data_IF_644855975060
#
_entry.id   IF_644855975060
#
_cell.length_a   1.000
_cell.length_b   1.000
_cell.length_c   1.000
_cell.angle_alpha   90.00
_cell.angle_beta   90.00
_cell.angle_gamma   90.00
#
_symmetry.space_group_name_H-M   'P 1'
#
loop_
_entity.id
_entity.type
_entity.pdbx_description
1 polymer ?
#
# COMPACT_ATOMS: atom_id res chain seq x y z
N UNK A 1 -4.75 -1.18 26.63
CA UNK A 1 -3.98 -2.23 27.18
C UNK A 1 -3.79 -3.29 25.79
N UNK A 2 -2.86 -3.21 24.47
CA UNK A 2 -2.51 -4.03 23.75
C UNK A 2 -1.71 -4.65 24.36
N UNK A 3 -1.93 -6.22 24.35
CA UNK A 3 -1.66 -7.31 24.56
C UNK A 3 -0.96 -8.46 23.65
N UNK A 4 0.30 -7.63 22.93
CA UNK A 4 0.73 -8.25 21.64
C UNK A 4 1.31 -9.65 22.26
N UNK A 5 0.74 -10.75 21.80
CA UNK A 5 1.26 -12.05 21.67
C UNK A 5 1.94 -12.58 20.58
N UNK A 6 3.27 -12.08 20.46
CA UNK A 6 4.25 -12.65 19.62
C UNK A 6 4.67 -13.69 19.75
N UNK A 7 4.76 -15.10 19.58
CA UNK A 7 5.53 -16.64 19.36
C UNK A 7 4.62 -17.15 19.10
N UNK A 8 4.46 -18.46 18.51
CA UNK A 8 5.68 -19.00 17.92
C UNK A 8 5.12 -20.37 17.44
N UNK A 9 6.24 -20.63 16.47
CA UNK A 9 6.49 -22.07 16.31
C UNK A 9 6.60 -22.66 14.51
N UNK A 10 8.31 -22.52 14.03
CA UNK A 10 8.95 -24.04 14.41
C UNK A 10 8.52 -25.24 12.83
N UNK A 11 9.50 -25.44 12.34
CA UNK A 11 9.58 -26.64 11.33
C UNK A 11 9.59 -26.69 9.93
N UNK A 12 11.00 -26.58 9.08
CA UNK A 12 11.74 -27.57 9.23
C UNK A 12 11.25 -28.47 8.33
N UNK A 13 11.08 -28.58 7.09
CA UNK A 13 11.55 -29.89 6.05
C UNK A 13 12.16 -29.27 4.32
N UNK A 14 13.42 -29.91 4.65
CA UNK A 14 14.23 -29.78 3.02
C UNK A 14 13.50 -31.04 2.30
N UNK A 15 13.07 -31.24 0.97
CA UNK A 15 12.94 -32.13 0.22
C UNK A 15 13.51 -31.73 -1.42
N UNK A 16 14.50 -31.80 -1.71
CA UNK A 16 15.01 -31.46 -2.83
C UNK A 16 15.00 -32.96 -3.65
N UNK A 17 14.02 -33.15 -4.75
CA UNK A 17 13.99 -33.83 -5.80
C UNK A 17 12.99 -34.01 -6.60
N UNK A 18 13.15 -33.54 -7.87
CA UNK A 18 12.23 -34.54 -8.97
C UNK A 18 12.99 -34.15 -10.12
N UNK A 19 13.32 -34.77 -11.37
CA UNK A 19 14.11 -34.54 -11.86
C UNK A 19 13.16 -34.95 -13.27
N UNK A 20 13.55 -33.71 -14.46
CA UNK A 20 12.66 -33.87 -15.66
C UNK A 20 13.76 -33.32 -16.74
N UNK A 21 14.54 -34.23 -17.37
CA UNK A 21 14.73 -33.29 -18.81
C UNK A 21 13.61 -33.53 -19.45
N UNK A 22 13.59 -32.09 -20.63
CA UNK A 22 13.44 -32.54 -21.73
C UNK A 22 13.77 -31.53 -22.69
N UNK A 23 14.16 -31.18 -23.37
CA UNK A 23 14.18 -30.03 -24.40
C UNK A 23 13.27 -30.06 -25.19
N UNK A 24 12.96 -28.73 -25.53
CA UNK A 24 11.80 -27.96 -26.64
C UNK A 24 12.90 -27.18 -27.08
N UNK A 25 13.72 -27.83 -28.40
CA UNK A 25 13.88 -26.46 -29.75
C UNK A 25 12.40 -25.91 -30.22
N UNK A 26 12.02 -24.85 -29.99
CA UNK A 26 11.89 -24.03 -31.52
C UNK A 26 10.80 -22.66 -31.08
N UNK A 27 11.39 -21.87 -31.63
CA UNK A 27 10.80 -20.87 -32.28
C UNK A 27 9.16 -20.05 -31.93
N UNK A 28 9.28 -19.44 -31.32
CA UNK A 28 8.50 -17.63 -32.00
C UNK A 28 9.08 -16.68 -31.27
N UNK A 29 8.40 -15.44 -31.72
CA UNK A 29 9.06 -13.76 -32.32
C UNK A 29 9.51 -12.91 -31.09
N UNK A 30 9.85 -12.16 -31.49
CA UNK A 30 9.48 -10.53 -30.94
C UNK A 30 8.14 -9.94 -30.11
N UNK A 31 8.54 -10.25 -29.10
CA UNK A 31 7.93 -9.45 -27.63
C UNK A 31 8.90 -8.86 -26.64
N UNK A 32 9.63 -7.64 -27.76
CA UNK A 32 9.74 -6.44 -26.81
C UNK A 32 7.87 -5.98 -26.26
N UNK A 33 7.90 -6.87 -25.20
CA UNK A 33 6.76 -6.25 -24.29
C UNK A 33 7.47 -5.21 -23.60
N UNK A 34 7.41 -3.91 -23.90
CA UNK A 34 7.33 -2.73 -23.28
C UNK A 34 5.58 -2.74 -22.79
N UNK A 35 6.08 -3.51 -21.72
CA UNK A 35 4.70 -3.50 -20.97
C UNK A 35 4.88 -1.87 -20.13
N UNK A 36 4.35 -0.89 -20.91
CA UNK A 36 3.95 -0.10 -20.34
C UNK A 36 2.51 -0.49 -19.47
N UNK A 37 2.89 -0.97 -18.61
CA UNK A 37 1.96 -1.02 -17.77
C UNK A 37 1.95 -0.18 -16.92
N UNK A 38 0.67 0.86 -17.45
CA UNK A 38 1.02 2.11 -16.70
C UNK A 38 0.19 1.70 -15.28
N UNK A 39 1.13 2.17 -14.43
CA UNK A 39 1.34 0.96 -12.92
C UNK A 39 0.20 1.66 -12.43
N UNK A 40 -0.54 0.61 -11.80
CA UNK A 40 -1.84 1.17 -11.12
C UNK A 40 -1.35 0.73 -9.59
N UNK A 41 -1.75 1.56 -8.25
CA UNK A 41 -1.41 1.59 -7.10
C UNK A 41 -1.38 -0.08 -6.85
N UNK A 42 -0.43 -0.62 -6.08
CA UNK A 42 -0.35 -2.02 -5.59
C UNK A 42 -1.47 -2.09 -4.55
N UNK A 43 -1.64 -0.80 -3.63
CA UNK A 43 -3.16 -1.18 -2.59
C UNK A 43 -4.08 -0.48 -3.35
N UNK A 44 -5.05 -1.19 -2.40
CA UNK A 44 -6.50 0.32 -3.02
C UNK A 44 -6.86 1.25 -2.39
N UNK A 45 -7.66 2.15 -2.21
CA UNK A 45 -8.39 3.55 -1.62
C UNK A 45 -8.46 2.79 -0.36
N UNK A 46 -9.30 2.07 0.15
CA UNK A 46 -9.40 1.13 1.15
C UNK A 46 -9.04 1.19 2.14
N UNK A 47 -7.64 0.39 1.22
CA UNK A 47 -6.31 -0.37 2.06
C UNK A 47 -5.50 0.97 2.79
N UNK A 48 -5.74 1.93 1.93
CA UNK A 48 -5.22 3.31 2.16
C UNK A 48 -5.89 4.02 3.21
N UNK A 49 -7.54 4.12 3.32
CA UNK A 49 -7.93 5.01 4.17
C UNK A 49 -8.71 4.23 5.67
N UNK A 50 -8.14 2.82 5.05
CA UNK A 50 -7.75 1.68 6.82
C UNK A 50 -6.88 2.34 7.16
N UNK A 51 -5.53 2.56 6.40
CA UNK A 51 -4.82 2.78 7.21
C UNK A 51 -4.32 4.13 7.75
N UNK A 52 -4.85 5.05 7.26
CA UNK A 52 -5.07 6.75 7.36
C UNK A 52 -6.10 6.70 8.93
N UNK A 53 -7.16 6.05 8.71
CA UNK A 53 -7.95 5.94 10.44
C UNK A 53 -7.74 4.87 11.27
N UNK A 54 -6.50 3.75 10.93
CA UNK A 54 -5.65 3.47 12.30
C UNK A 54 -4.77 4.53 12.79
N UNK A 55 -4.38 5.93 12.02
CA UNK A 55 -3.26 6.49 12.57
C UNK A 55 -4.20 7.33 13.21
N UNK A 56 -5.22 7.99 12.47
CA UNK A 56 -6.27 9.19 13.29
C UNK A 56 -7.59 8.57 13.29
N UNK A 57 -7.97 8.47 13.86
CA UNK A 57 -9.13 7.88 14.13
C UNK A 57 -10.40 9.02 13.61
N UNK A 58 -11.42 8.74 13.13
CA UNK A 58 -12.42 10.10 12.19
C UNK A 58 -13.01 9.34 11.25
N UNK A 59 -13.26 10.47 10.68
CA UNK A 59 -14.54 10.28 9.46
C UNK A 59 -13.72 10.67 8.43
N UNK A 60 -13.51 9.66 7.48
CA UNK A 60 -12.83 10.37 5.91
C UNK A 60 -13.90 11.19 5.41
N UNK A 61 -13.35 12.01 4.89
CA UNK A 61 -14.00 13.01 4.23
C UNK A 61 -13.61 13.31 2.38
N UNK A 62 -12.55 12.71 2.60
CA UNK A 62 -12.10 12.77 0.68
C UNK A 62 -11.13 11.73 0.26
N UNK A 63 -10.73 10.84 -0.50
CA UNK A 63 -9.52 10.40 -0.58
C UNK A 63 -9.13 10.58 -2.40
N UNK A 64 -8.13 10.93 -2.48
CA UNK A 64 -7.43 11.08 -3.93
C UNK A 64 -6.28 9.98 -3.86
N UNK A 65 -5.79 9.95 -4.92
CA UNK A 65 -4.77 9.29 -5.75
C UNK A 65 -3.84 10.02 -6.85
N UNK A 66 -2.99 10.34 -6.23
CA UNK A 66 -1.89 11.26 -7.33
C UNK A 66 -0.85 9.87 -7.64
N UNK A 67 -0.08 10.97 -8.50
CA UNK A 67 0.84 10.01 -8.93
C UNK A 67 2.25 11.41 -9.00
N UNK A 68 2.82 10.84 -7.82
CA UNK A 68 4.27 12.06 -7.97
C UNK A 68 5.91 11.06 -8.14
N UNK A 69 6.87 11.16 -8.98
CA UNK A 69 7.51 10.76 -9.40
C UNK A 69 7.65 9.63 -9.69
N UNK A 70 6.31 9.08 -10.21
CA UNK A 70 6.66 7.31 -10.46
C UNK A 70 5.83 6.53 -9.79
N UNK A 71 5.60 7.32 -8.78
CA UNK A 71 5.21 6.47 -7.56
C UNK A 71 3.61 7.06 -7.14
N UNK A 72 2.62 5.55 -6.65
CA UNK A 72 1.18 6.10 -6.27
C UNK A 72 0.91 7.00 -4.88
N UNK A 73 0.45 7.66 -4.81
CA UNK A 73 0.56 8.16 -3.02
C UNK A 73 -0.90 8.90 -3.15
N UNK A 74 -1.84 8.28 -2.03
CA UNK A 74 -3.21 8.33 -1.38
C UNK A 74 -2.83 9.25 -0.49
N UNK A 75 -3.39 10.49 -1.04
CA UNK A 75 -3.95 11.67 0.16
C UNK A 75 -5.59 11.29 0.42
N UNK A 76 -5.88 10.89 1.88
CA UNK A 76 -7.08 10.87 2.65
C UNK A 76 -7.24 12.09 4.07
N UNK A 77 -8.54 12.75 3.34
CA UNK A 77 -8.56 13.91 4.15
C UNK A 77 -9.49 13.04 5.52
N UNK A 78 -9.31 13.53 7.18
CA UNK A 78 -9.51 12.95 7.67
C UNK A 78 -10.43 13.94 8.58
N UNK A 79 -11.65 13.75 8.95
CA UNK A 79 -12.05 14.79 10.12
C UNK A 79 -11.70 13.82 11.25
N UNK A 80 -10.55 14.41 12.25
CA UNK A 80 -11.04 13.59 13.61
C UNK A 80 -11.95 13.37 14.47
N UNK A 81 -12.53 12.83 15.05
CA UNK A 81 -13.77 11.92 16.30
C UNK A 81 -13.57 13.68 17.21
N UNK A 82 -12.89 13.86 17.30
CA UNK A 82 -12.34 15.24 18.03
C UNK A 82 -12.60 16.65 17.42
N UNK A 83 -13.31 17.21 17.34
CA UNK A 83 -14.06 18.26 16.62
C UNK A 83 -13.12 19.31 17.03
N UNK A 84 -12.14 19.31 18.19
CA UNK A 84 -11.46 20.75 18.54
C UNK A 84 -9.80 20.41 17.80
N UNK A 85 -9.94 19.09 17.12
CA UNK A 85 -8.80 18.93 16.73
C UNK A 85 -9.07 19.68 14.71
N UNK A 86 -8.00 19.97 14.00
CA UNK A 86 -7.89 20.60 13.17
C UNK A 86 -8.43 19.08 11.93
N UNK A 87 -8.49 18.98 10.70
CA UNK A 87 -8.59 18.46 9.53
C UNK A 87 -7.12 17.37 9.83
N UNK A 88 -6.90 16.45 9.42
CA UNK A 88 -5.89 15.72 8.95
C UNK A 88 -5.89 15.09 7.53
N UNK A 89 -4.28 15.53 7.10
CA UNK A 89 -4.37 15.09 5.67
C UNK A 89 -3.41 13.77 5.50
N UNK A 90 -3.77 13.00 5.52
CA UNK A 90 -3.04 11.68 5.56
C UNK A 90 -2.39 10.86 4.63
N UNK A 91 -1.01 11.10 4.25
CA UNK A 91 -0.50 10.60 2.53
C UNK A 91 -0.07 8.88 3.15
N UNK A 92 -0.23 8.32 2.07
CA UNK A 92 -0.14 6.70 2.03
C UNK A 92 0.14 6.51 0.43
N UNK A 93 1.63 5.59 0.91
CA UNK A 93 2.16 5.47 -0.76
C UNK A 93 0.99 3.82 -1.29
N UNK A 94 1.15 4.46 -2.13
CA UNK A 94 0.24 3.70 -3.13
C UNK A 94 0.62 2.20 -3.78
N UNK A 95 2.30 1.84 -3.58
CA UNK A 95 2.56 0.69 -3.50
C UNK A 95 2.95 -0.35 -2.40
N UNK A 96 2.64 0.18 -1.32
CA UNK A 96 3.38 -0.54 -0.05
C UNK A 96 2.37 -0.48 1.05
N UNK A 97 1.20 0.90 1.02
CA UNK A 97 0.48 1.25 1.94
C UNK A 97 1.31 2.00 3.49
N UNK A 98 2.67 2.25 3.56
CA UNK A 98 3.31 2.75 4.00
C UNK A 98 2.76 4.28 4.51
N UNK A 99 2.52 5.24 5.54
CA UNK A 99 1.97 6.25 5.59
C UNK A 99 3.47 7.40 5.38
N UNK A 100 3.32 8.25 4.49
CA UNK A 100 4.37 8.85 3.66
C UNK A 100 4.71 10.43 4.87
N UNK A 101 3.19 10.82 5.47
CA UNK A 101 2.86 11.84 5.87
C UNK A 101 1.90 12.06 6.92
N UNK A 102 1.58 12.80 7.33
CA UNK A 102 0.33 13.74 8.57
C UNK A 102 0.84 15.02 8.42
N UNK A 103 -0.06 15.70 7.78
CA UNK A 103 -0.28 17.34 7.77
C UNK A 103 -1.93 17.27 8.61
N UNK A 104 -1.60 18.61 9.30
CA UNK A 104 -2.52 19.16 9.57
C UNK A 104 -3.41 20.02 9.15
N UNK A 105 -4.38 20.08 8.31
CA UNK A 105 -5.14 21.01 7.73
C UNK A 105 -5.44 22.38 8.85
N UNK A 106 -4.07 22.59 9.21
CA UNK A 106 -4.31 23.98 10.20
C UNK A 106 -5.21 24.86 8.75
N UNK A 107 -5.90 25.90 9.35
CA UNK A 107 -6.73 26.83 8.67
C UNK A 107 -5.46 27.89 9.26
N UNK A 108 -4.78 28.21 8.00
CA UNK A 108 -4.15 29.44 7.83
C UNK A 108 -4.60 30.88 8.68
N UNK A 109 -4.04 30.92 9.63
CA UNK A 109 -4.04 32.28 10.98
C UNK A 109 -5.22 33.13 10.84
#
# INVERSE_FOLDING_TARGET
MHTFVMSLVLSLAPACSHAATSANTSTAPAATASRDTAAKPKITAEAAQQTALKQVPGTVLASELEREHGRWIYSIEIQPTDRAQPRKEVEVDGDTGAILAVEDEDRDD
#
